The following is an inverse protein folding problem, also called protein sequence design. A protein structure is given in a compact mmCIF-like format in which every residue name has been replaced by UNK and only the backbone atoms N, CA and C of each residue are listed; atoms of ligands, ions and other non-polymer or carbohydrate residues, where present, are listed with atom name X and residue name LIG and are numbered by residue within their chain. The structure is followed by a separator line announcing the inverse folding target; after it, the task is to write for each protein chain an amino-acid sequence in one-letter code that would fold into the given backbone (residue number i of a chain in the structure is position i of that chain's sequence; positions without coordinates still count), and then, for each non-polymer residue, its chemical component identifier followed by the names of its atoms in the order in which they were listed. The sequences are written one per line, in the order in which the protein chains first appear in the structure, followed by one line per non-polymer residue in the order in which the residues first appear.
data_IF_134254634233
#
_entry.id   IF_134254634233
#
_cell.length_a   1.000
_cell.length_b   1.000
_cell.length_c   1.000
_cell.angle_alpha   90.00
_cell.angle_beta   90.00
_cell.angle_gamma   90.00
#
_symmetry.space_group_name_H-M   'P 1'
#
loop_
_entity.id
_entity.type
_entity.pdbx_description
1 polymer ?
#
# COMPACT_ATOMS: atom_id res chain seq x y z
N UNK A 1 28.25 1.74 -15.24
CA UNK A 1 26.59 2.02 -15.46
C UNK A 1 25.67 1.16 -16.12
N UNK A 2 25.38 0.25 -15.35
CA UNK A 2 24.45 -1.11 -16.07
C UNK A 2 23.42 -0.70 -15.30
N UNK A 3 21.98 -1.74 -15.54
CA UNK A 3 20.78 -1.67 -14.88
C UNK A 3 21.76 -3.25 -14.19
N UNK A 4 21.47 -2.71 -12.50
CA UNK A 4 21.95 -3.88 -11.74
C UNK A 4 20.25 -4.76 -11.90
N UNK A 5 20.72 -6.37 -11.69
CA UNK A 5 19.64 -7.56 -11.60
C UNK A 5 18.79 -6.72 -10.72
N UNK A 6 18.91 -6.21 -9.77
CA UNK A 6 17.55 -5.78 -8.92
C UNK A 6 16.67 -4.76 -9.30
N UNK A 7 17.31 -3.81 -9.89
CA UNK A 7 16.66 -2.74 -10.96
C UNK A 7 16.27 -3.71 -11.60
N UNK A 8 16.24 -4.12 -12.70
CA UNK A 8 15.74 -5.05 -13.48
C UNK A 8 14.11 -5.73 -13.48
N UNK A 9 14.10 -6.64 -11.81
CA UNK A 9 12.85 -7.67 -11.86
C UNK A 9 12.26 -6.14 -11.44
N UNK A 10 12.68 -5.14 -10.48
CA UNK A 10 11.48 -3.71 -10.13
C UNK A 10 11.15 -3.09 -11.25
N UNK A 11 11.74 -3.25 -11.78
CA UNK A 11 11.28 -2.12 -13.71
C UNK A 11 10.17 -3.37 -14.61
N UNK A 12 10.44 -4.62 -14.16
CA UNK A 12 9.40 -6.01 -14.62
C UNK A 12 8.01 -5.83 -13.69
N UNK A 13 8.18 -5.44 -12.60
CA UNK A 13 6.99 -5.53 -11.35
C UNK A 13 6.54 -4.61 -11.73
N UNK A 14 6.76 -3.41 -12.36
CA UNK A 14 6.69 -1.89 -12.22
C UNK A 14 5.27 -2.39 -13.65
N UNK A 15 6.19 -2.91 -14.45
CA UNK A 15 5.41 -3.22 -15.81
C UNK A 15 4.06 -3.91 -15.91
N UNK A 16 4.09 -5.22 -14.54
CA UNK A 16 3.61 -6.11 -14.78
C UNK A 16 1.66 -5.03 -13.40
N UNK A 17 2.28 -4.08 -12.62
CA UNK A 17 1.18 -3.52 -12.21
C UNK A 17 0.61 -2.75 -12.76
N UNK A 18 1.30 -1.85 -13.56
CA UNK A 18 1.09 -0.94 -14.84
C UNK A 18 -0.22 -1.70 -15.67
N UNK A 19 0.07 -2.93 -16.17
CA UNK A 19 -0.43 -3.75 -16.88
C UNK A 19 -2.20 -4.05 -16.12
N UNK A 20 -2.12 -4.61 -14.83
CA UNK A 20 -2.76 -4.81 -13.84
C UNK A 20 -3.95 -3.57 -13.84
N UNK A 21 -3.22 -2.49 -13.41
CA UNK A 21 -3.88 -1.05 -13.49
C UNK A 21 -4.96 -0.85 -14.75
N UNK A 22 -4.26 -1.38 -15.87
CA UNK A 22 -4.91 -0.75 -17.23
C UNK A 22 -5.75 -1.70 -17.63
N UNK A 23 -5.64 -2.90 -18.20
CA UNK A 23 -5.73 -4.08 -18.99
C UNK A 23 -7.21 -4.31 -17.88
N UNK A 24 -7.00 -4.98 -16.74
CA UNK A 24 -7.98 -5.61 -15.78
C UNK A 24 -8.29 -4.42 -14.65
N UNK A 25 -8.45 -3.15 -14.74
CA UNK A 25 -8.74 -1.85 -13.96
C UNK A 25 -8.67 -2.44 -12.74
N UNK A 26 -7.65 -3.50 -11.82
CA UNK A 26 -7.70 -2.78 -10.81
C UNK A 26 -6.76 -1.68 -9.87
N UNK A 27 -7.85 -0.90 -9.28
CA UNK A 27 -7.59 -0.04 -8.75
C UNK A 27 -6.83 0.90 -9.43
N UNK A 28 -7.30 1.67 -10.74
CA UNK A 28 -6.66 2.27 -11.30
C UNK A 28 -5.99 3.36 -10.74
N UNK A 29 -6.39 4.01 -9.84
CA UNK A 29 -6.19 5.65 -9.43
C UNK A 29 -5.36 5.26 -8.72
N UNK A 30 -4.96 4.23 -7.60
CA UNK A 30 -3.81 4.21 -6.71
C UNK A 30 -2.87 3.25 -7.60
N UNK A 31 -2.75 2.02 -8.49
CA UNK A 31 -2.03 0.75 -8.51
C UNK A 31 -1.74 1.70 -9.68
N UNK A 32 -1.65 2.80 -10.65
CA UNK A 32 -0.92 3.17 -12.19
C UNK A 32 -0.22 4.19 -11.64
N UNK A 33 -0.43 5.18 -10.89
CA UNK A 33 0.45 6.04 -9.68
C UNK A 33 1.89 5.44 -9.66
N UNK A 34 1.51 4.19 -8.41
CA UNK A 34 2.34 3.39 -7.69
C UNK A 34 3.34 2.91 -8.89
N UNK A 35 2.50 2.15 -9.77
CA UNK A 35 3.83 1.55 -10.69
C UNK A 35 4.42 2.72 -11.48
N UNK A 36 3.75 3.84 -11.83
CA UNK A 36 4.93 4.81 -12.41
C UNK A 36 6.15 5.25 -11.79
N UNK A 37 5.74 5.68 -10.26
CA UNK A 37 6.80 5.65 -9.64
C UNK A 37 7.65 4.93 -8.71
N UNK A 38 7.25 3.80 -8.77
CA UNK A 38 7.91 2.05 -9.00
C UNK A 38 9.09 2.36 -10.31
N UNK A 39 8.59 2.63 -11.44
CA UNK A 39 9.42 2.78 -12.65
C UNK A 39 10.20 3.54 -12.90
N UNK A 40 9.84 5.08 -12.52
CA UNK A 40 10.98 6.25 -12.15
C UNK A 40 11.71 6.00 -11.34
N UNK A 41 11.43 5.36 -10.09
CA UNK A 41 12.72 5.00 -9.17
C UNK A 41 13.72 4.30 -9.63
N UNK A 42 13.23 3.58 -10.42
CA UNK A 42 14.31 2.14 -10.82
C UNK A 42 15.19 2.39 -12.01
N UNK A 43 14.97 3.72 -12.65
CA UNK A 43 15.30 3.94 -14.30
C UNK A 43 16.54 4.54 -13.80
N UNK A 44 17.97 3.37 -14.31
CA UNK A 44 19.59 4.08 -13.90
C UNK A 44 19.51 5.21 -14.09
N UNK A 45 19.17 5.60 -15.16
CA UNK A 45 19.26 6.67 -16.38
C UNK A 45 19.25 8.25 -15.68
N UNK A 46 17.71 8.17 -14.14
CA UNK A 46 16.94 9.01 -13.66
C UNK A 46 17.98 9.72 -12.69
N UNK A 47 18.76 9.50 -11.92
CA UNK A 47 19.43 9.52 -10.50
C UNK A 47 18.15 10.22 -9.60
N UNK A 48 16.86 9.76 -9.98
CA UNK A 48 15.36 10.51 -8.71
C UNK A 48 15.27 9.08 -7.82
N UNK A 49 16.20 8.87 -6.58
CA UNK A 49 15.97 7.96 -5.89
C UNK A 49 15.38 8.68 -4.56
N UNK A 50 13.80 8.36 -4.29
CA UNK A 50 13.03 9.53 -3.36
C UNK A 50 14.23 9.78 -1.77
N UNK A 51 15.16 9.10 -1.55
CA UNK A 51 16.04 9.34 -0.56
C UNK A 51 16.94 10.32 -0.76
N UNK A 52 17.67 10.79 -1.80
CA UNK A 52 18.39 11.95 -2.01
C UNK A 52 17.53 13.19 -1.92
N UNK A 53 18.29 13.96 -1.09
CA UNK A 53 17.73 15.24 -0.25
C UNK A 53 17.49 16.51 -1.46
N UNK A 54 16.38 16.81 -2.12
CA UNK A 54 16.04 17.65 -2.77
C UNK A 54 15.67 17.69 -4.35
N UNK A 55 15.44 16.07 -4.51
CA UNK A 55 14.62 15.65 -5.67
C UNK A 55 13.38 15.57 -5.74
N UNK A 56 12.29 15.74 -6.92
CA UNK A 56 10.97 15.66 -6.93
C UNK A 56 10.67 14.35 -6.21
N UNK A 57 10.68 13.14 -6.58
CA UNK A 57 10.29 12.02 -5.19
C UNK A 57 10.47 12.00 -4.20
N UNK A 58 11.82 12.68 -3.43
CA UNK A 58 11.90 12.98 -2.28
C UNK A 58 11.28 13.90 -1.41
N UNK A 59 10.27 15.30 -2.28
CA UNK A 59 9.52 16.08 -1.71
C UNK A 59 8.07 15.85 -1.65
N UNK A 60 7.76 14.72 -2.79
CA UNK A 60 6.63 13.75 -2.90
C UNK A 60 6.62 13.03 -1.49
N UNK A 61 7.33 12.09 -1.23
CA UNK A 61 7.45 11.32 -0.16
C UNK A 61 7.65 12.09 1.11
N UNK A 62 8.01 13.33 1.44
CA UNK A 62 7.79 13.94 2.62
C UNK A 62 6.78 14.06 2.87
N UNK A 63 5.42 13.95 1.69
CA UNK A 63 3.85 14.40 2.35
C UNK A 63 3.24 12.57 3.05
N UNK A 64 4.25 11.37 2.66
CA UNK A 64 3.48 10.22 3.28
C UNK A 64 4.08 10.64 4.76
N UNK A 65 5.55 11.07 4.77
CA UNK A 65 6.50 10.91 6.27
C UNK A 65 5.84 11.88 7.30
N UNK A 66 5.08 12.87 6.31
CA UNK A 66 4.78 14.12 7.51
C UNK A 66 2.99 13.59 7.62
N UNK A 67 2.70 12.56 7.28
CA UNK A 67 1.51 11.78 7.26
C UNK A 67 0.33 12.70 7.33
N UNK A 68 0.68 13.46 5.92
CA UNK A 68 -0.62 14.70 4.94
C UNK A 68 -1.18 13.82 4.29
N UNK A 69 -0.54 13.13 3.55
CA UNK A 69 -1.59 12.14 2.19
C UNK A 69 -2.90 11.19 2.86
N UNK A 70 -2.49 10.28 3.67
CA UNK A 70 -3.37 9.19 4.31
C UNK A 70 -4.35 10.13 4.97
N UNK A 71 -4.34 10.92 5.60
CA UNK A 71 -5.57 11.77 6.04
C UNK A 71 -6.00 12.63 5.19
N UNK A 72 -5.76 13.00 4.30
CA UNK A 72 -6.12 13.85 3.21
C UNK A 72 -6.96 13.05 2.16
N UNK A 73 -6.27 11.84 1.91
CA UNK A 73 -7.20 10.96 1.11
C UNK A 73 -8.61 10.44 2.21
N UNK A 74 -8.44 10.14 3.32
CA UNK A 74 -9.43 9.64 3.94
C UNK A 74 -10.19 10.55 4.26
N UNK A 75 -10.21 11.80 4.54
CA UNK A 75 -11.13 13.03 4.18
C UNK A 75 -11.69 13.37 2.86
N UNK A 76 -11.14 12.83 1.74
CA UNK A 76 -12.17 12.86 0.39
C UNK A 76 -12.61 11.45 0.70
N UNK A 77 -12.40 10.24 0.94
CA UNK A 77 -13.33 9.21 0.73
C UNK A 77 -14.46 9.50 1.73
N UNK A 78 -14.52 9.88 2.66
CA UNK A 78 -15.42 10.24 3.99
C UNK A 78 -16.22 11.79 3.66
N UNK A 79 -16.02 12.48 2.62
CA UNK A 79 -16.73 13.54 2.18
C UNK A 79 -17.76 12.94 0.81
N UNK A 80 -17.11 11.85 -0.09
CA UNK A 80 -17.35 11.14 -1.04
C UNK A 80 -18.56 9.98 0.02
N UNK A 81 -19.02 9.41 1.06
CA UNK A 81 -19.31 8.54 1.53
C UNK A 81 -20.97 8.56 1.52
N UNK A 82 -21.65 8.16 1.55
CA UNK A 82 -23.12 8.01 1.94
C UNK A 82 -23.59 7.56 2.98
N UNK A 83 -23.86 8.20 4.35
CA UNK A 83 -24.47 7.73 5.70
C UNK A 83 -25.95 7.30 5.49
N UNK A 84 -26.63 7.19 4.25
CA UNK A 84 -28.02 7.73 4.31
C UNK A 84 -28.38 6.11 4.42
N UNK A 85 -27.73 4.64 3.71
CA UNK A 85 -27.71 3.30 4.26
C UNK A 85 -27.14 2.88 5.54
N UNK A 86 -26.58 3.50 6.36
CA UNK A 86 -25.90 3.10 7.85
C UNK A 86 -26.81 3.94 8.81
N UNK A 87 -27.58 5.30 8.64
CA UNK A 87 -28.27 5.85 9.37
C UNK A 87 -29.81 4.92 9.14
N UNK A 88 -30.30 4.47 8.17
CA UNK A 88 -31.39 3.97 7.73
C UNK A 88 -31.20 2.66 8.13
N UNK A 89 -30.46 2.04 8.37
CA UNK A 89 -30.03 0.30 9.25
C UNK A 89 -28.53 0.34 9.97
N UNK A 90 -28.74 0.66 11.20
CA UNK A 90 -27.60 0.55 11.85
C UNK A 90 -27.02 -1.02 12.02
N UNK A 91 -27.92 -1.62 11.82
CA UNK A 91 -27.38 -3.48 12.05
C UNK A 91 -25.90 -3.26 11.03
N UNK A 92 -26.22 -2.61 9.65
CA UNK A 92 -25.08 -2.52 8.97
C UNK A 92 -23.77 -2.23 9.25
N UNK A 93 -23.38 -1.48 10.18
CA UNK A 93 -22.70 -0.94 10.89
C UNK A 93 -21.67 -2.30 12.06
N UNK A 94 -22.78 -3.42 11.87
CA UNK A 94 -21.89 -4.46 12.74
C UNK A 94 -21.03 -5.07 11.45
N UNK A 95 -21.18 -5.07 10.10
CA UNK A 95 -20.44 -6.20 8.94
C UNK A 95 -18.94 -5.33 9.01
N UNK A 96 -19.10 -3.44 9.34
CA UNK A 96 -17.72 -3.21 9.61
C UNK A 96 -16.81 -4.25 10.76
N UNK A 97 -17.49 -4.92 11.55
CA UNK A 97 -16.63 -5.82 12.02
C UNK A 97 -15.40 -7.26 11.39
N UNK A 98 -15.90 -7.11 10.04
CA UNK A 98 -15.47 -8.12 9.31
C UNK A 98 -13.88 -7.91 8.78
N UNK A 99 -13.65 -6.16 8.75
CA UNK A 99 -12.85 -5.79 8.50
C UNK A 99 -11.50 -6.07 9.82
N UNK A 100 -11.97 -5.81 10.79
CA UNK A 100 -11.55 -6.33 12.18
C UNK A 100 -10.76 -7.49 12.79
N UNK A 101 -11.45 -8.59 12.07
CA UNK A 101 -11.46 -9.24 11.76
C UNK A 101 -10.16 -9.89 10.63
N UNK A 102 -9.92 -9.56 9.35
CA UNK A 102 -9.68 -9.46 8.77
C UNK A 102 -7.81 -9.28 8.92
N UNK A 103 -7.72 -7.97 10.15
CA UNK A 103 -6.60 -7.41 10.40
C UNK A 103 -6.00 -8.66 11.36
N UNK A 104 -6.37 -8.61 12.38
CA UNK A 104 -6.09 -9.79 13.43
C UNK A 104 -5.52 -11.50 12.76
N UNK A 105 -6.54 -11.42 11.86
CA UNK A 105 -6.69 -12.76 10.78
C UNK A 105 -5.12 -12.58 10.24
N UNK A 106 -4.85 -11.69 9.58
CA UNK A 106 -3.40 -11.13 8.78
C UNK A 106 -2.31 -11.03 9.72
N UNK A 107 -2.37 -10.54 10.86
CA UNK A 107 -0.98 -10.00 11.81
C UNK A 107 -1.33 -11.63 12.23
N UNK A 108 -1.41 -12.69 12.79
CA UNK A 108 -1.74 -13.31 13.68
C UNK A 108 -0.98 -14.45 12.13
N UNK A 109 -1.70 -14.60 11.55
CA UNK A 109 -0.55 -15.70 10.01
C UNK A 109 0.37 -14.72 10.07
N UNK A 110 0.60 -13.67 10.16
CA UNK A 110 1.92 -13.07 9.48
C UNK A 110 3.37 -13.33 10.73
N UNK A 111 2.63 -13.55 12.15
CA UNK A 111 3.37 -13.90 13.37
C UNK A 111 3.20 -15.45 13.36
N UNK A 112 2.54 -16.10 13.04
CA UNK A 112 2.71 -17.34 12.67
C UNK A 112 3.50 -18.06 12.29
N UNK A 113 3.19 -17.69 10.79
CA UNK A 113 3.98 -17.91 9.55
C UNK A 113 5.65 -17.98 9.57
N UNK A 114 5.98 -16.28 10.42
CA UNK A 114 7.81 -16.54 10.53
C UNK A 114 8.13 -16.86 11.74
N UNK A 115 7.41 -17.93 12.77
CA UNK A 115 7.60 -18.77 13.48
C UNK A 115 7.79 -20.16 13.37
N UNK A 116 6.78 -20.53 12.55
CA UNK A 116 6.60 -22.01 11.00
C UNK A 116 7.65 -22.46 10.65
N UNK A 117 8.22 -20.94 9.59
CA UNK A 117 8.53 -21.71 8.35
C UNK A 117 9.78 -21.75 8.13
N UNK A 118 11.01 -22.85 8.43
CA UNK A 118 12.53 -22.50 9.04
C UNK A 118 12.94 -21.68 7.24
N UNK A 119 13.53 -21.07 7.70
CA UNK A 119 14.44 -19.96 6.56
C UNK A 119 13.36 -18.58 6.41
N UNK A 120 12.46 -18.22 6.84
CA UNK A 120 11.81 -17.10 7.14
C UNK A 120 12.03 -16.19 8.53
N UNK A 121 12.67 -14.61 8.09
CA UNK A 121 13.35 -14.13 10.08
C UNK A 121 11.86 -13.37 10.37
N UNK A 122 11.93 -14.15 11.91
CA UNK A 122 10.39 -14.09 12.47
C UNK A 122 10.24 -12.77 12.65
N UNK A 123 9.33 -12.13 12.21
CA UNK A 123 8.44 -10.81 11.40
C UNK A 123 8.78 -10.23 13.50
N UNK A 124 8.84 -9.15 13.27
CA UNK A 124 8.72 -8.18 14.93
C UNK A 124 6.86 -7.97 14.98
N UNK A 125 6.39 -7.92 16.49
CA UNK A 125 5.11 -7.35 16.37
C UNK A 125 4.85 -6.14 15.49
N UNK A 126 5.72 -5.51 15.44
CA UNK A 126 5.46 -4.33 14.36
C UNK A 126 4.79 -4.50 13.46
N UNK A 127 5.92 -5.07 12.49
CA UNK A 127 6.07 -6.00 10.78
C UNK A 127 4.38 -6.64 10.76
N UNK A 128 4.59 -7.60 11.46
CA UNK A 128 3.23 -8.00 11.26
C UNK A 128 2.15 -7.51 11.54
N UNK A 129 2.10 -6.41 12.43
CA UNK A 129 1.17 -4.96 12.57
C UNK A 129 0.68 -4.69 11.42
N UNK A 130 1.86 -3.92 10.93
CA UNK A 130 1.48 -3.19 9.85
C UNK A 130 1.35 -3.96 8.24
N UNK A 131 1.74 -5.55 8.80
CA UNK A 131 0.85 -6.61 7.26
C UNK A 131 -0.62 -6.71 7.50
N UNK A 132 -0.82 -6.80 8.76
CA UNK A 132 -2.18 -6.76 9.21
C UNK A 132 -3.36 -5.36 8.70
N UNK A 133 -2.76 -4.49 8.70
CA UNK A 133 -3.59 -3.58 8.14
C UNK A 133 -4.03 -3.93 7.22
N UNK A 134 -3.39 -4.44 5.75
CA UNK A 134 -3.83 -5.28 4.69
C UNK A 134 -4.91 -5.88 4.60
N UNK A 135 -4.99 -6.61 5.49
CA UNK A 135 -6.60 -7.55 5.94
C UNK A 135 -7.83 -6.33 5.99
N UNK A 136 -7.59 -5.03 6.29
CA UNK A 136 -8.88 -4.21 6.29
C UNK A 136 -9.39 -3.87 5.12
N UNK A 137 -9.04 -4.14 4.24
CA UNK A 137 -8.64 -3.38 2.71
C UNK A 137 -9.54 -2.10 2.49
N UNK A 138 -8.55 -1.65 3.43
CA UNK A 138 -8.67 -0.09 3.35
C UNK A 138 -7.24 0.33 3.25
N UNK A 139 -7.09 1.08 1.99
CA UNK A 139 -5.83 1.23 1.22
C UNK A 139 -4.78 2.01 1.92
N UNK A 140 -5.63 3.48 1.79
CA UNK A 140 -5.42 4.62 2.63
C UNK A 140 -4.96 4.61 3.74
N UNK A 141 -5.55 3.79 4.48
CA UNK A 141 -5.17 3.44 6.15
C UNK A 141 -4.03 2.41 6.00
N UNK A 142 -3.75 1.88 5.35
CA UNK A 142 -2.63 1.15 5.22
C UNK A 142 -1.24 1.51 5.59
#
# INVERSE_FOLDING_TARGET
MGLGLPQFIMILIALLLAYLAIHKKYEPLLLLPLAFGMLIANIPLAELPAYDEGDLLYYLYKGIDFGIYRPLIFLCIGAMTDFGPLIASPHSALIGLGGQLGIFTAMGGAYLLGNIIPGIEPFTFQEAAAIGMIGSSDGPTS
#
